data_IF_365109855406
#
_entry.id   IF_365109855406
#
_cell.length_a   1.000
_cell.length_b   1.000
_cell.length_c   1.000
_cell.angle_alpha   90.00
_cell.angle_beta   90.00
_cell.angle_gamma   90.00
#
_symmetry.space_group_name_H-M   'P 1'
#
loop_
_entity.id
_entity.type
_entity.pdbx_description
1 polymer ?
#
# COMPACT_ATOMS: atom_id res chain seq x y z
N UNK A 1 -19.09 11.56 -11.49
CA UNK A 1 -18.85 9.75 -11.31
C UNK A 1 -17.43 9.81 -11.34
N UNK A 2 -16.40 9.78 -10.39
CA UNK A 2 -15.12 9.36 -11.09
C UNK A 2 -14.57 9.14 -12.72
N UNK A 3 -13.83 9.02 -13.01
CA UNK A 3 -13.47 8.84 -14.11
C UNK A 3 -12.54 7.59 -13.54
N UNK A 4 -12.57 6.40 -14.67
CA UNK A 4 -12.05 5.38 -14.01
C UNK A 4 -10.35 5.47 -13.94
N UNK A 5 -9.68 6.62 -14.53
CA UNK A 5 -8.20 6.95 -13.74
C UNK A 5 -8.06 7.37 -12.78
N UNK A 6 -8.99 8.24 -12.16
CA UNK A 6 -8.97 8.65 -11.21
C UNK A 6 -9.54 8.03 -10.14
N UNK A 7 -9.60 7.12 -10.27
CA UNK A 7 -10.06 5.70 -9.19
C UNK A 7 -8.99 4.66 -8.58
N UNK A 8 -9.11 5.04 -7.09
CA UNK A 8 -7.71 3.98 -6.42
C UNK A 8 -8.28 2.27 -6.50
N UNK A 9 -9.46 2.32 -6.48
CA UNK A 9 -10.40 0.73 -6.58
C UNK A 9 -10.75 0.97 -8.13
N UNK A 10 -10.23 0.13 -9.22
CA UNK A 10 -11.35 0.10 -10.28
C UNK A 10 -11.60 -1.78 -10.36
N UNK A 11 -12.17 -2.29 -9.30
CA UNK A 11 -12.28 -3.81 -9.24
C UNK A 11 -13.52 -3.88 -8.20
N UNK A 12 -14.65 -2.59 -7.98
CA UNK A 12 -15.39 -2.45 -7.38
C UNK A 12 -16.75 -2.50 -8.28
N UNK A 13 -17.89 -2.70 -7.79
CA UNK A 13 -19.22 -2.95 -8.20
C UNK A 13 -19.32 -3.81 -10.26
N UNK A 14 -18.43 -4.79 -9.63
CA UNK A 14 -18.28 -5.81 -11.17
C UNK A 14 -18.14 -5.13 -12.37
N UNK A 15 -17.52 -3.90 -12.17
CA UNK A 15 -16.79 -3.25 -12.95
C UNK A 15 -15.51 -4.25 -13.75
N UNK A 16 -14.72 -5.11 -13.34
CA UNK A 16 -13.90 -5.30 -13.26
C UNK A 16 -13.89 -6.67 -12.75
N UNK A 17 -12.86 -8.04 -12.91
CA UNK A 17 -12.72 -9.07 -12.35
C UNK A 17 -12.08 -8.26 -11.08
N UNK A 18 -12.18 -8.71 -9.71
CA UNK A 18 -11.53 -8.27 -8.65
C UNK A 18 -10.79 -9.72 -8.27
N UNK A 19 -10.57 -10.78 -8.92
CA UNK A 19 -9.82 -12.02 -8.21
C UNK A 19 -8.28 -11.73 -9.06
N UNK A 20 -7.83 -12.72 -8.84
CA UNK A 20 -6.05 -12.43 -9.23
C UNK A 20 -5.80 -12.63 -10.63
N UNK A 21 -6.59 -13.01 -10.82
CA UNK A 21 -6.67 -13.05 -12.87
C UNK A 21 -7.05 -11.88 -13.54
N UNK A 22 -7.98 -11.26 -12.68
CA UNK A 22 -8.63 -9.82 -13.12
C UNK A 22 -7.39 -9.04 -12.95
N UNK A 23 -6.77 -8.93 -11.62
CA UNK A 23 -5.24 -8.15 -11.39
C UNK A 23 -4.38 -8.30 -12.50
N UNK A 24 -3.88 -9.84 -12.55
CA UNK A 24 -3.10 -10.13 -13.62
C UNK A 24 -3.06 -9.02 -14.91
N UNK A 25 -4.45 -9.76 -15.18
CA UNK A 25 -4.62 -8.89 -16.60
C UNK A 25 -4.73 -7.26 -16.60
N UNK A 26 -4.87 -6.76 -15.75
CA UNK A 26 -4.34 -4.99 -15.95
C UNK A 26 -3.03 -4.69 -15.66
N UNK A 27 -2.28 -5.76 -15.10
CA UNK A 27 -0.64 -5.61 -14.95
C UNK A 27 -0.31 -5.69 -13.66
N UNK A 28 -1.54 -6.21 -12.64
CA UNK A 28 -0.86 -6.42 -11.28
C UNK A 28 0.16 -7.29 -11.07
N UNK A 29 1.08 -6.77 -10.27
CA UNK A 29 2.14 -8.12 -9.51
C UNK A 29 3.08 -8.20 -11.20
N UNK A 30 2.85 -7.53 -12.36
CA UNK A 30 4.05 -7.43 -13.46
C UNK A 30 5.44 -6.86 -13.02
N UNK A 31 5.31 -6.00 -11.95
CA UNK A 31 6.77 -5.58 -12.04
C UNK A 31 7.52 -5.88 -10.23
N UNK A 32 6.91 -7.00 -9.91
CA UNK A 32 7.27 -7.48 -8.58
C UNK A 32 8.31 -8.04 -8.38
N UNK A 33 8.44 -9.10 -9.70
CA UNK A 33 10.05 -9.80 -9.60
C UNK A 33 11.31 -8.17 -9.71
N UNK A 34 10.86 -7.23 -10.34
CA UNK A 34 12.41 -6.50 -10.73
C UNK A 34 11.98 -5.73 -9.71
N UNK A 35 11.06 -5.52 -8.50
CA UNK A 35 11.22 -4.39 -7.38
C UNK A 35 11.56 -5.39 -6.50
N UNK A 36 11.81 -6.65 -6.27
CA UNK A 36 12.45 -7.51 -5.37
C UNK A 36 14.07 -7.73 -5.73
N UNK A 37 14.21 -7.48 -7.37
CA UNK A 37 15.45 -7.67 -7.73
C UNK A 37 16.43 -6.55 -7.11
N UNK A 38 16.18 -5.10 -7.10
CA UNK A 38 16.40 -4.01 -6.62
C UNK A 38 17.08 -4.13 -5.11
N UNK A 39 16.50 -5.09 -4.68
CA UNK A 39 16.70 -5.21 -2.65
C UNK A 39 16.29 -4.62 -1.98
N UNK A 40 16.14 -4.61 -0.83
CA UNK A 40 15.26 -3.81 0.40
C UNK A 40 16.41 -2.55 0.82
N UNK A 41 17.12 -1.97 0.26
CA UNK A 41 17.34 -0.82 0.92
C UNK A 41 16.99 0.58 -0.67
N UNK A 42 16.84 -0.41 -1.59
CA UNK A 42 16.11 0.51 -2.80
C UNK A 42 14.83 0.85 -2.32
N UNK A 43 13.85 -0.64 -1.69
CA UNK A 43 12.54 -0.59 -1.76
C UNK A 43 12.52 0.64 -0.64
N UNK A 44 12.82 0.59 0.39
CA UNK A 44 13.46 1.51 1.94
C UNK A 44 12.88 2.99 1.09
N UNK A 45 14.28 3.07 0.55
CA UNK A 45 14.39 4.23 0.23
C UNK A 45 13.60 4.89 -0.69
N UNK A 46 12.40 3.79 -1.94
CA UNK A 46 11.39 4.66 -2.65
C UNK A 46 10.39 4.87 -1.56
N UNK A 47 10.18 4.03 -0.37
CA UNK A 47 9.17 3.95 0.45
C UNK A 47 9.47 5.67 1.17
N UNK A 48 10.40 5.92 1.68
CA UNK A 48 10.72 7.46 2.18
C UNK A 48 10.57 8.43 1.11
N UNK A 49 10.76 8.51 -0.07
CA UNK A 49 11.01 9.21 -0.99
C UNK A 49 9.34 9.73 -1.01
N UNK A 50 8.62 8.35 -1.38
CA UNK A 50 6.85 8.58 -1.79
C UNK A 50 6.20 9.39 -0.35
N UNK A 51 6.97 9.56 0.55
CA UNK A 51 6.14 10.30 1.79
C UNK A 51 5.06 9.92 2.10
N UNK A 52 4.57 8.36 2.22
CA UNK A 52 3.25 7.67 3.24
C UNK A 52 3.70 7.69 4.30
N UNK A 53 2.74 8.34 4.83
CA UNK A 53 2.54 7.65 6.40
C UNK A 53 1.71 6.89 6.96
N UNK A 54 1.57 6.22 8.18
CA UNK A 54 0.77 5.64 8.24
C UNK A 54 -0.64 6.35 8.77
N UNK A 55 -1.49 5.45 9.10
CA UNK A 55 -3.14 5.83 9.01
C UNK A 55 -3.47 5.83 10.71
N UNK A 56 -2.94 5.24 11.30
CA UNK A 56 -2.76 5.84 12.74
C UNK A 56 -2.46 7.21 13.16
N UNK A 57 -3.35 7.39 14.15
CA UNK A 57 -3.30 8.66 14.52
C UNK A 57 -2.07 9.51 14.71
N UNK A 58 -1.07 8.76 14.84
CA UNK A 58 0.60 9.34 14.57
C UNK A 58 0.88 9.91 13.46
N UNK A 59 0.75 9.17 12.41
CA UNK A 59 0.77 9.76 10.98
C UNK A 59 2.65 9.20 10.99
N UNK A 60 3.07 8.43 11.47
CA UNK A 60 4.34 8.24 11.13
C UNK A 60 4.87 7.74 10.20
N UNK A 61 6.24 8.30 9.46
CA UNK A 61 6.72 8.09 8.20
C UNK A 61 6.70 6.36 7.82
N UNK A 62 6.17 5.78 7.14
CA UNK A 62 6.54 4.43 7.02
C UNK A 62 7.81 4.20 6.22
N UNK A 63 8.16 4.48 5.38
CA UNK A 63 10.19 4.10 5.00
C UNK A 63 10.69 4.03 6.23
N UNK A 64 10.85 5.43 6.76
CA UNK A 64 11.31 5.47 8.24
C UNK A 64 11.33 4.29 9.27
N UNK A 65 10.15 3.94 9.08
CA UNK A 65 9.56 2.51 9.88
C UNK A 65 9.78 1.52 9.47
N UNK A 66 10.16 1.42 8.47
CA UNK A 66 10.86 -0.08 7.75
C UNK A 66 12.34 -0.28 7.71
N UNK A 67 13.09 1.45 7.89
CA UNK A 67 14.42 1.47 8.15
C UNK A 67 15.19 0.53 9.69
N UNK A 68 14.05 0.36 10.42
CA UNK A 68 14.38 -0.08 11.64
C UNK A 68 14.23 -1.19 11.91
N UNK A 69 13.79 -1.87 10.85
CA UNK A 69 13.33 -3.72 11.13
C UNK A 69 15.24 -3.91 10.92
N UNK A 70 15.38 -4.95 11.62
CA UNK A 70 16.83 -5.77 11.68
C UNK A 70 17.10 -6.02 10.09
N UNK A 71 18.58 -5.80 10.33
CA UNK A 71 19.03 -6.21 8.89
C UNK A 71 19.63 -7.66 8.57
N UNK A 72 19.76 -8.27 9.84
CA UNK A 72 19.89 -9.52 9.91
C UNK A 72 19.02 -10.59 10.53
N UNK A 73 18.81 -11.60 9.90
CA UNK A 73 18.11 -12.45 10.69
C UNK A 73 18.85 -13.00 11.99
N UNK A 74 17.87 -13.40 13.02
CA UNK A 74 18.69 -14.07 14.65
C UNK A 74 18.22 -15.23 14.53
N UNK A 75 17.89 -16.31 13.77
CA UNK A 75 17.68 -17.32 13.40
C UNK A 75 16.40 -18.03 13.58
N UNK A 76 15.37 -16.65 14.51
CA UNK A 76 13.98 -16.66 14.89
C UNK A 76 13.23 -16.54 13.42
N UNK A 77 11.88 -17.47 13.67
CA UNK A 77 11.06 -17.05 12.18
C UNK A 77 10.34 -15.41 12.06
N UNK A 78 10.52 -15.01 11.30
CA UNK A 78 10.01 -13.51 11.10
C UNK A 78 8.56 -13.87 10.67
N UNK A 79 7.48 -12.85 11.43
CA UNK A 79 6.13 -12.95 11.17
C UNK A 79 5.79 -11.27 10.59
N UNK A 80 4.91 -11.86 9.20
CA UNK A 80 4.15 -10.77 8.82
C UNK A 80 2.38 -10.79 9.48
N UNK A 81 2.39 -9.28 10.23
CA UNK A 81 1.11 -9.45 10.79
C UNK A 81 0.51 -8.36 9.89
N UNK A 82 -0.62 -8.23 9.49
CA UNK A 82 -1.39 -7.09 8.43
C UNK A 82 -2.52 -7.15 9.46
N UNK A 83 -2.92 -5.77 10.08
CA UNK A 83 -4.13 -5.63 10.86
C UNK A 83 -4.34 -4.21 9.48
N UNK A 84 -5.91 -5.28 9.71
CA UNK A 84 -7.41 -4.75 7.99
C UNK A 84 -8.33 -4.30 8.84
N UNK A 85 -8.07 -4.42 9.78
CA UNK A 85 -9.57 -3.52 11.12
C UNK A 85 -9.53 -2.62 10.54
N UNK A 86 -11.15 -1.99 9.82
CA UNK A 86 -11.17 -0.56 9.38
C UNK A 86 -12.19 -0.18 10.31
N UNK A 87 -12.55 -0.39 11.33
CA UNK A 87 -13.47 -0.01 12.49
C UNK A 87 -13.76 1.43 12.97
N UNK A 88 -12.86 2.02 12.53
CA UNK A 88 -12.42 3.22 13.38
C UNK A 88 -13.57 4.32 12.77
N UNK A 89 -14.13 4.81 13.49
CA UNK A 89 -15.45 5.87 12.86
C UNK A 89 -14.87 7.22 12.08
N UNK A 90 -15.41 7.18 10.84
CA UNK A 90 -14.82 8.46 9.51
C UNK A 90 -13.38 7.89 8.84
N UNK A 91 -12.73 6.13 8.72
CA UNK A 91 -11.81 5.90 7.92
C UNK A 91 -12.15 5.87 6.75
N UNK A 92 -13.36 5.07 6.61
CA UNK A 92 -13.81 5.11 5.22
C UNK A 92 -14.34 6.15 4.62
N UNK A 93 -14.63 7.36 5.16
CA UNK A 93 -15.05 7.85 4.37
C UNK A 93 -13.80 9.56 4.29
N UNK A 94 -13.13 9.54 5.06
CA UNK A 94 -11.88 10.39 4.45
C UNK A 94 -11.12 9.78 3.24
N UNK A 95 -10.96 8.66 2.96
CA UNK A 95 -10.93 7.90 1.68
C UNK A 95 -11.85 8.42 0.40
N UNK A 96 -12.96 8.55 0.67
CA UNK A 96 -13.73 9.38 -0.19
C UNK A 96 -13.91 10.40 -0.52
N UNK A 97 -13.50 11.66 0.24
CA UNK A 97 -13.42 12.86 0.37
C UNK A 97 -12.43 13.26 -1.11
N UNK A 98 -12.96 13.45 -2.09
CA UNK A 98 -11.95 14.44 -2.81
C UNK A 98 -11.42 15.66 -1.57
N UNK A 99 -10.23 15.83 -2.12
CA UNK A 99 -9.62 17.29 -1.43
C UNK A 99 -10.34 18.24 -2.20
N UNK A 100 -11.05 19.38 -1.25
CA UNK A 100 -10.87 20.61 -1.65
C UNK A 100 -9.70 21.25 -1.91
N UNK A 101 -9.25 21.61 -3.04
CA UNK A 101 -8.88 22.98 -3.66
C UNK A 101 -9.12 24.08 -2.74
N UNK A 102 -8.14 24.23 -1.97
CA UNK A 102 -7.71 25.85 -1.17
C UNK A 102 -7.84 26.73 -2.38
#
# INVERSE_FOLDING_TARGET
MLEDKDRVFTNLYGIHDWRLQGARARGGWDGTKAILAKGRDWIINEMKASGLRGRGGAGFPTGLKWSFMPKQSDDRPHYLVVNADESEPGRPMQRLRPRRAQ
#
